data_IF_194287315104
#
_entry.id   IF_194287315104
#
_cell.length_a   1.000
_cell.length_b   1.000
_cell.length_c   1.000
_cell.angle_alpha   90.00
_cell.angle_beta   90.00
_cell.angle_gamma   90.00
#
_symmetry.space_group_name_H-M   'P 1'
#
loop_
_entity.id
_entity.type
_entity.pdbx_description
1 polymer ?
#
# COMPACT_ATOMS: atom_id res chain seq x y z
N UNK A 1 -2.81 -2.95 -17.07
CA UNK A 1 -2.97 -3.35 -15.84
C UNK A 1 -3.81 -2.69 -14.71
N UNK A 2 -5.01 -2.01 -15.07
CA UNK A 2 -5.85 -1.68 -14.57
C UNK A 2 -7.23 -2.89 -13.61
N UNK A 3 -7.43 -3.65 -14.38
CA UNK A 3 -8.88 -4.50 -13.76
C UNK A 3 -8.71 -5.06 -12.71
N UNK A 4 -7.92 -5.87 -12.28
CA UNK A 4 -7.26 -6.47 -10.99
C UNK A 4 -6.84 -5.75 -9.41
N UNK A 5 -6.99 -4.33 -10.14
CA UNK A 5 -6.87 -3.17 -8.95
C UNK A 5 -7.98 -2.57 -8.33
N UNK A 6 -9.19 -2.50 -9.49
CA UNK A 6 -10.35 -1.81 -9.34
C UNK A 6 -11.02 -3.37 -8.78
N UNK A 7 -10.79 -4.42 -8.97
CA UNK A 7 -11.40 -5.15 -8.30
C UNK A 7 -11.38 -5.23 -6.67
N UNK A 8 -9.97 -5.53 -6.32
CA UNK A 8 -9.26 -5.42 -4.90
C UNK A 8 -9.98 -4.03 -4.64
N UNK A 9 -10.04 -2.56 -5.00
CA UNK A 9 -10.81 -1.36 -4.26
C UNK A 9 -11.82 -1.77 -4.23
N UNK A 10 -12.84 -2.57 -5.16
CA UNK A 10 -14.18 -2.72 -5.00
C UNK A 10 -14.55 -3.66 -3.78
N UNK A 11 -13.60 -4.76 -3.72
CA UNK A 11 -13.52 -5.41 -2.42
C UNK A 11 -13.83 -5.11 -1.01
N UNK A 12 -12.54 -3.76 -0.83
CA UNK A 12 -12.15 -3.22 -0.26
C UNK A 12 -13.12 -1.53 0.41
N UNK A 13 -14.43 -1.50 -0.66
CA UNK A 13 -14.96 -0.51 -0.18
C UNK A 13 -16.55 -1.13 0.55
N UNK A 14 -16.32 -2.60 0.28
CA UNK A 14 -17.80 -3.61 0.73
C UNK A 14 -17.12 -4.56 1.60
N UNK A 15 -15.88 -3.98 2.35
CA UNK A 15 -15.74 -5.15 3.11
C UNK A 15 -15.96 -5.71 4.72
N UNK A 16 -16.43 -6.73 5.23
CA UNK A 16 -16.94 -7.03 6.58
C UNK A 16 -15.46 -7.23 7.27
N UNK A 17 -14.99 -6.29 7.79
CA UNK A 17 -14.26 -6.39 8.94
C UNK A 17 -13.57 -7.66 9.51
N UNK A 18 -14.99 -8.37 10.14
CA UNK A 18 -14.64 -9.59 10.88
C UNK A 18 -14.07 -10.92 10.14
N UNK A 19 -14.33 -10.56 8.51
CA UNK A 19 -14.29 -11.78 7.49
C UNK A 19 -12.76 -11.44 6.87
N UNK A 20 -11.75 -12.08 6.99
CA UNK A 20 -10.59 -11.71 6.21
C UNK A 20 -10.77 -12.04 4.81
N UNK A 21 -10.60 -11.37 3.75
CA UNK A 21 -10.73 -11.35 2.69
C UNK A 21 -9.08 -11.39 1.38
N UNK A 22 -9.04 -12.24 0.66
CA UNK A 22 -8.24 -12.68 -0.16
C UNK A 22 -8.42 -12.59 -1.37
N UNK A 23 -8.01 -11.59 -1.96
CA UNK A 23 -8.10 -11.54 -3.97
C UNK A 23 -6.63 -11.77 -4.63
N UNK A 24 -6.48 -12.73 -5.79
CA UNK A 24 -5.54 -13.09 -6.08
C UNK A 24 -5.07 -12.34 -7.79
N UNK A 25 -4.31 -11.81 -7.93
CA UNK A 25 -3.56 -11.20 -8.99
C UNK A 25 -2.52 -12.13 -10.04
N UNK A 26 -2.32 -11.37 -10.69
CA UNK A 26 -1.43 -12.08 -12.01
C UNK A 26 -0.49 -12.10 -11.51
N UNK A 27 0.16 -10.80 -11.07
CA UNK A 27 1.89 -11.08 -10.32
C UNK A 27 2.10 -10.36 -8.61
N UNK A 28 0.79 -10.62 -8.24
CA UNK A 28 0.64 -10.45 -6.70
C UNK A 28 -0.84 -10.75 -6.00
N UNK A 29 -1.18 -11.22 -4.68
CA UNK A 29 -2.32 -11.13 -3.87
C UNK A 29 -2.25 -9.65 -3.13
N UNK A 30 -3.94 -9.48 -3.02
CA UNK A 30 -4.47 -8.38 -1.71
C UNK A 30 -4.96 -9.14 -1.53
N UNK A 31 -4.63 -8.91 0.52
CA UNK A 31 -5.24 -9.12 1.27
C UNK A 31 -5.49 -8.60 2.26
N UNK A 32 -7.48 -8.26 2.93
CA UNK A 32 -7.50 -7.35 3.76
C UNK A 32 -8.27 -8.59 4.88
N UNK A 33 -7.45 -7.49 5.86
CA UNK A 33 -7.44 -7.77 7.51
C UNK A 33 -7.47 -7.06 8.39
N UNK A 34 -7.67 -7.42 9.42
CA UNK A 34 -7.57 -6.70 10.89
C UNK A 34 -5.85 -6.96 11.64
N UNK A 35 -5.67 -6.14 11.04
CA UNK A 35 -3.99 -6.06 11.64
C UNK A 35 -3.63 -5.90 13.35
N UNK A 36 -2.26 -5.27 13.51
CA UNK A 36 -2.39 -4.98 15.24
C UNK A 36 -3.32 -4.11 15.22
N UNK A 37 -3.63 -4.14 16.85
CA UNK A 37 -4.34 -3.46 17.37
C UNK A 37 -5.69 -3.20 16.69
N UNK A 38 -6.16 -3.89 16.20
CA UNK A 38 -7.59 -4.29 15.15
C UNK A 38 -7.51 -2.89 14.19
N UNK A 39 -6.46 -2.64 13.62
CA UNK A 39 -6.51 -1.56 12.06
C UNK A 39 -6.59 -2.57 10.91
N UNK A 40 -7.17 -1.79 10.35
CA UNK A 40 -8.10 -2.52 9.23
C UNK A 40 -6.52 -2.00 8.05
N UNK A 41 -6.50 -3.24 7.17
CA UNK A 41 -5.37 -3.36 6.68
C UNK A 41 -5.84 -3.89 5.15
N UNK A 42 -5.47 -3.31 4.04
CA UNK A 42 -4.73 -3.90 2.51
C UNK A 42 -3.47 -4.18 2.45
N UNK A 43 -3.06 -4.99 2.66
CA UNK A 43 -1.72 -6.17 2.11
C UNK A 43 -2.12 -6.38 0.67
N UNK A 44 -0.73 -5.67 -0.17
CA UNK A 44 -0.46 -5.69 -1.55
C UNK A 44 0.69 -7.05 -1.40
N UNK A 45 0.72 -8.07 -1.55
CA UNK A 45 2.02 -9.15 -1.65
C UNK A 45 2.31 -9.28 -3.08
N UNK A 46 3.78 -8.80 -3.75
CA UNK A 46 4.28 -9.24 -4.91
C UNK A 46 4.46 -10.75 -4.82
N UNK A 47 4.57 -11.46 -6.22
CA UNK A 47 5.08 -13.07 -6.24
C UNK A 47 6.00 -13.43 -5.71
N UNK A 48 7.07 -12.26 -6.38
CA UNK A 48 8.50 -12.39 -5.67
C UNK A 48 8.88 -10.89 -4.67
N UNK A 49 9.83 -11.05 -3.54
CA UNK A 49 10.20 -9.90 -2.97
C UNK A 49 10.04 -8.56 -4.31
N UNK A 50 9.96 -7.97 -3.64
CA UNK A 50 10.65 -6.62 -4.07
C UNK A 50 12.24 -5.67 -3.78
N UNK A 51 12.63 -4.73 -4.02
CA UNK A 51 13.71 -4.10 -4.02
C UNK A 51 13.11 -2.55 -3.50
N UNK A 52 12.61 -2.04 -2.62
CA UNK A 52 12.71 -0.88 -2.40
C UNK A 52 14.22 -0.09 -2.21
N UNK A 53 14.66 0.41 -3.33
CA UNK A 53 15.73 1.00 -3.93
C UNK A 53 15.51 2.54 -2.91
N UNK A 54 16.66 2.81 -2.95
CA UNK A 54 16.64 5.02 -2.66
C UNK A 54 16.22 5.67 -3.79
N UNK A 55 16.46 5.63 -5.13
CA UNK A 55 16.12 5.65 -6.29
C UNK A 55 14.90 5.92 -6.49
N UNK A 56 14.50 4.94 -6.72
CA UNK A 56 12.48 4.93 -6.46
C UNK A 56 11.80 5.02 -5.87
N UNK A 57 12.74 5.24 -4.27
CA UNK A 57 11.82 5.67 -3.58
C UNK A 57 11.70 7.36 -3.16
N UNK A 58 12.71 7.93 -4.21
CA UNK A 58 12.91 9.55 -4.44
C UNK A 58 12.09 9.88 -5.26
N UNK A 59 11.66 8.70 -6.32
CA UNK A 59 10.87 9.08 -7.18
C UNK A 59 9.50 9.43 -6.94
N UNK A 60 9.16 8.27 -5.88
CA UNK A 60 7.99 8.28 -5.23
C UNK A 60 7.24 9.63 -4.66
N UNK A 61 8.56 9.95 -3.80
CA UNK A 61 8.46 11.12 -2.88
C UNK A 61 7.43 12.34 -3.54
N UNK A 62 7.90 12.49 -4.88
CA UNK A 62 7.20 13.39 -6.13
C UNK A 62 5.92 13.30 -6.15
N UNK A 63 5.61 11.75 -6.26
CA UNK A 63 4.01 11.38 -6.64
C UNK A 63 3.15 11.61 -5.43
N UNK A 64 3.43 10.93 -4.24
CA UNK A 64 3.10 11.24 -3.04
C UNK A 64 2.46 12.66 -2.58
N UNK A 65 3.65 13.48 -3.12
CA UNK A 65 3.43 15.11 -2.99
C UNK A 65 2.33 15.71 -3.30
N UNK A 66 1.80 15.34 -4.45
CA UNK A 66 0.73 15.83 -5.30
C UNK A 66 -0.75 15.35 -4.27
N UNK A 67 -0.33 14.54 -3.77
CA UNK A 67 -1.63 13.96 -2.59
C UNK A 67 -1.28 14.75 -1.37
N UNK A 68 -0.70 15.39 -0.91
CA UNK A 68 -0.39 15.86 0.45
C UNK A 68 0.27 14.58 1.02
N UNK A 69 0.89 13.34 0.92
CA UNK A 69 1.74 12.19 1.35
C UNK A 69 3.18 12.47 1.54
N UNK A 70 3.71 12.49 2.56
CA UNK A 70 5.04 11.82 2.65
C UNK A 70 5.75 10.79 3.01
N UNK A 71 6.99 10.29 2.88
CA UNK A 71 7.57 9.22 3.15
C UNK A 71 8.55 9.08 3.79
N UNK A 72 8.13 8.66 5.09
CA UNK A 72 9.08 8.65 6.32
C UNK A 72 9.60 7.26 6.10
N UNK A 73 11.34 6.83 7.03
CA UNK A 73 11.97 6.12 7.13
C UNK A 73 11.83 5.68 8.75
N UNK A 74 11.54 4.61 9.09
CA UNK A 74 11.59 3.99 10.35
C UNK A 74 12.68 2.92 10.60
N UNK A 75 13.67 3.48 10.83
CA UNK A 75 14.89 1.93 11.42
C UNK A 75 14.29 1.48 12.63
N UNK A 76 15.69 -0.06 12.68
CA UNK A 76 16.60 -0.40 12.25
C UNK A 76 16.35 -1.94 10.85
N UNK A 77 16.45 -1.68 9.91
CA UNK A 77 16.16 -2.50 8.52
C UNK A 77 15.17 -1.97 7.44
N UNK A 78 15.17 -0.50 7.60
CA UNK A 78 14.75 0.43 6.57
C UNK A 78 13.32 0.19 6.14
N UNK A 79 12.23 0.11 7.03
CA UNK A 79 10.92 0.29 6.53
C UNK A 79 10.95 0.97 6.28
N UNK A 80 10.09 1.42 5.19
CA UNK A 80 9.37 3.30 4.88
C UNK A 80 7.77 3.13 5.21
N UNK A 81 7.44 4.04 5.41
CA UNK A 81 6.01 4.65 6.25
C UNK A 81 5.36 5.88 5.15
N UNK A 82 4.43 5.74 4.71
CA UNK A 82 3.32 6.77 4.25
C UNK A 82 2.51 7.51 5.16
N UNK A 83 2.57 8.84 5.24
CA UNK A 83 2.03 9.58 6.21
C UNK A 83 1.09 10.79 5.03
N UNK A 84 0.31 11.53 5.84
CA UNK A 84 0.35 13.08 5.67
C UNK A 84 0.85 13.84 6.16
N UNK A 85 1.19 14.59 5.63
CA UNK A 85 2.39 16.12 6.24
C UNK A 85 1.80 16.38 7.85
N UNK A 86 0.57 16.47 8.14
CA UNK A 86 0.38 16.17 9.28
C UNK A 86 0.87 14.90 9.92
N UNK A 87 2.10 14.78 10.55
CA UNK A 87 2.72 14.17 11.37
C UNK A 87 2.13 12.93 12.17
N UNK A 88 0.88 12.92 12.47
CA UNK A 88 0.03 12.28 12.92
C UNK A 88 -0.94 10.92 12.30
N UNK A 89 -0.44 11.23 11.29
CA UNK A 89 -1.74 10.52 10.34
C UNK A 89 -1.12 9.61 9.13
N UNK A 90 -0.96 8.42 9.84
CA UNK A 90 -0.43 6.91 9.09
C UNK A 90 -1.27 6.56 8.02
N UNK A 91 -0.80 6.25 6.82
CA UNK A 91 -1.68 5.78 5.40
C UNK A 91 -1.11 4.49 5.25
N UNK A 92 0.26 3.97 5.41
CA UNK A 92 0.93 2.72 5.07
C UNK A 92 2.16 2.28 5.36
N UNK A 93 2.70 0.76 5.16
CA UNK A 93 3.62 0.61 5.42
C UNK A 93 4.65 0.05 3.41
N UNK A 94 5.65 0.13 3.19
CA UNK A 94 6.40 -0.43 2.04
C UNK A 94 7.71 -1.51 2.78
N UNK A 95 7.67 -2.89 2.74
CA UNK A 95 8.07 -3.83 2.69
C UNK A 95 8.67 -4.86 1.10
N UNK A 96 9.75 -5.33 1.24
CA UNK A 96 10.09 -6.22 0.32
C UNK A 96 8.68 -6.88 -0.06
N UNK A 97 8.56 -7.60 0.80
CA UNK A 97 7.17 -8.74 0.91
C UNK A 97 6.07 -8.28 0.89
N UNK A 98 5.53 -7.22 0.87
CA UNK A 98 4.48 -6.22 1.09
C UNK A 98 4.26 -4.70 1.10
N UNK A 99 3.50 -4.08 -0.08
CA UNK A 99 2.72 -2.94 0.34
C UNK A 99 1.29 -3.05 1.34
N UNK A 100 1.78 -2.34 2.63
CA UNK A 100 0.54 -2.98 3.90
C UNK A 100 -0.19 -0.94 3.65
N UNK A 101 -1.64 -1.23 3.40
CA UNK A 101 -2.07 0.71 3.44
C UNK A 101 -2.87 -0.09 4.38
N UNK A 102 -3.73 1.05 5.30
CA UNK A 102 -4.72 1.68 6.34
C UNK A 102 -5.77 1.61 5.34
N UNK A 103 -6.54 0.45 5.33
CA UNK A 103 -7.78 0.48 4.47
C UNK A 103 -8.84 1.54 4.59
N UNK A 104 -9.07 2.41 5.55
CA UNK A 104 -9.92 3.33 5.72
C UNK A 104 -9.89 5.04 5.51
N UNK A 105 -8.34 4.78 5.66
CA UNK A 105 -7.43 6.17 5.43
C UNK A 105 -7.03 5.99 3.66
N UNK A 106 -6.73 5.21 2.84
CA UNK A 106 -6.42 5.23 1.73
C UNK A 106 -8.33 5.17 1.00
N UNK A 107 -8.97 4.67 1.25
CA UNK A 107 -10.60 4.95 1.03
C UNK A 107 -10.93 6.10 1.29
N UNK A 108 -10.67 7.01 2.15
CA UNK A 108 -10.98 8.08 2.28
C UNK A 108 -10.13 9.19 1.17
N UNK A 109 -8.61 8.66 0.69
CA UNK A 109 -8.15 8.74 -0.33
C UNK A 109 -8.59 8.96 -1.76
N UNK A 110 -9.07 7.79 -2.09
CA UNK A 110 -9.80 7.46 -3.24
C UNK A 110 -9.47 6.70 -4.03
N UNK A 111 -9.32 6.08 -4.95
CA UNK A 111 -9.20 4.99 -5.85
C UNK A 111 -7.86 5.71 -6.87
N UNK A 112 -7.71 6.93 -7.08
CA UNK A 112 -6.48 6.88 -8.06
C UNK A 112 -5.79 6.94 -7.28
N UNK A 113 -5.52 7.60 -6.22
CA UNK A 113 -4.26 7.53 -5.12
C UNK A 113 -4.06 5.86 -5.06
N UNK A 114 -4.71 5.07 -4.48
CA UNK A 114 -4.85 3.48 -4.40
C UNK A 114 -4.00 3.01 -5.59
N UNK A 115 -4.77 3.15 -6.51
CA UNK A 115 -3.95 2.82 -7.56
C UNK A 115 -2.72 2.95 -8.24
N UNK A 116 -2.25 4.26 -8.12
CA UNK A 116 -1.08 5.13 -8.12
C UNK A 116 0.28 4.21 -7.34
N UNK A 117 -0.33 4.45 -5.98
CA UNK A 117 0.84 3.94 -5.48
C UNK A 117 1.02 2.21 -5.26
N UNK A 118 -0.01 1.54 -5.74
CA UNK A 118 -0.19 0.21 -5.52
C UNK A 118 0.40 -0.65 -6.83
N UNK A 119 0.38 0.31 -7.72
CA UNK A 119 0.72 0.01 -9.34
C UNK A 119 2.23 0.56 -9.29
N UNK A 120 2.93 1.77 -9.08
CA UNK A 120 4.26 1.83 -8.06
C UNK A 120 5.31 0.63 -7.72
N UNK A 121 4.51 0.54 -6.34
CA UNK A 121 4.93 -0.64 -5.89
C UNK A 121 5.47 -2.45 -6.35
N UNK A 122 4.59 -2.69 -7.32
CA UNK A 122 4.13 -3.52 -8.42
C UNK A 122 5.08 -3.64 -9.03
N UNK A 123 5.91 -2.32 -9.87
CA UNK A 123 6.16 -2.47 -10.68
C UNK A 123 7.76 -2.38 -10.05
N UNK A 124 8.27 -2.18 -9.23
CA UNK A 124 9.64 -2.30 -8.19
C UNK A 124 10.28 -3.45 -8.47
N UNK A 125 11.72 -3.54 -9.26
CA UNK A 125 12.62 -4.27 -9.28
C UNK A 125 12.52 -5.48 -8.50
N UNK A 126 12.27 -7.07 -8.67
CA UNK A 126 12.56 -7.95 -8.05
C UNK A 126 13.65 -8.06 -7.35
N UNK A 127 13.80 -8.89 -5.95
CA UNK A 127 14.58 -8.83 -5.20
C UNK A 127 15.60 -10.05 -5.06
#
# INVERSE_FOLDING_TARGET
MSDGLAQVWQALEGWDRERPRTLTLPHARAQLYLGAMEIPLIAVRPRRPVAPREDAMTALVAVLGRWGLELECVQAGENYKLNRRDTKAYVGRIQPDALKLHAERILALGYPVFDEIVTWYLALPAR
#
